data_IF_401458102779
#
_entry.id   IF_401458102779
#
_cell.length_a   1.000
_cell.length_b   1.000
_cell.length_c   1.000
_cell.angle_alpha   90.00
_cell.angle_beta   90.00
_cell.angle_gamma   90.00
#
_symmetry.space_group_name_H-M   'P 1'
#
loop_
_entity.id
_entity.type
_entity.pdbx_description
1 polymer ?
#
# COMPACT_ATOMS: atom_id res chain seq x y z
N UNK A 1 9.86 16.31 16.17
CA UNK A 1 9.37 16.96 17.42
C UNK A 1 8.71 14.87 18.18
N UNK A 2 9.50 14.79 19.37
CA UNK A 2 9.54 13.60 20.08
C UNK A 2 8.62 13.84 21.44
N UNK A 3 6.90 12.91 22.16
CA UNK A 3 6.72 13.05 23.16
C UNK A 3 6.91 11.49 23.49
N UNK A 4 7.59 10.75 23.55
CA UNK A 4 7.36 9.09 23.88
C UNK A 4 8.51 8.88 23.80
N UNK A 5 8.94 7.28 24.30
CA UNK A 5 9.70 6.83 23.69
C UNK A 5 11.18 6.34 22.23
N UNK A 6 9.91 6.43 21.03
CA UNK A 6 9.99 6.31 19.52
C UNK A 6 10.54 7.65 19.52
N UNK A 7 11.90 7.52 18.43
CA UNK A 7 11.96 8.66 18.17
C UNK A 7 11.24 9.19 16.67
N UNK A 8 11.31 9.90 16.11
CA UNK A 8 10.77 10.33 14.82
C UNK A 8 10.70 9.57 13.65
N UNK A 9 9.89 9.08 12.93
CA UNK A 9 9.57 7.74 11.73
C UNK A 9 11.08 8.11 11.26
N UNK A 10 11.92 6.99 10.33
CA UNK A 10 13.25 7.13 9.74
C UNK A 10 12.64 7.62 8.60
N UNK A 11 11.45 6.55 7.82
CA UNK A 11 10.83 6.63 6.56
C UNK A 11 9.41 6.64 6.82
N UNK A 12 8.59 7.21 5.71
CA UNK A 12 7.40 7.16 5.55
C UNK A 12 7.02 6.80 4.22
N UNK A 13 6.51 5.55 4.15
CA UNK A 13 5.47 5.40 2.94
C UNK A 13 4.11 5.34 2.56
N UNK A 14 3.56 5.93 1.81
CA UNK A 14 1.99 6.33 1.69
C UNK A 14 2.37 4.55 0.86
N UNK A 15 1.07 4.32 0.91
CA UNK A 15 0.68 3.16 0.45
C UNK A 15 -1.01 3.37 -0.22
N UNK A 16 -1.07 2.67 -1.26
CA UNK A 16 -2.34 2.77 -2.06
C UNK A 16 -2.66 1.70 -2.68
N UNK A 17 -4.10 0.61 -2.83
CA UNK A 17 -4.27 -0.12 -3.62
C UNK A 17 -5.66 -0.39 -4.35
N UNK A 18 -5.66 -1.22 -5.47
CA UNK A 18 -7.11 -1.49 -6.17
C UNK A 18 -7.52 0.11 -6.62
N UNK A 19 -6.71 0.60 -7.63
CA UNK A 19 -7.78 1.78 -8.24
C UNK A 19 -8.47 1.33 -9.25
N UNK A 20 -8.51 0.60 -9.95
CA UNK A 20 -9.17 -0.38 -11.36
C UNK A 20 -9.51 0.62 -11.85
N UNK A 21 -8.69 1.95 -12.72
CA UNK A 21 -9.28 2.75 -13.70
C UNK A 21 -9.50 2.37 -14.87
N UNK A 22 -10.41 2.81 -15.87
CA UNK A 22 -11.02 2.25 -16.96
C UNK A 22 -10.45 3.52 -18.07
N UNK A 23 -10.22 3.30 -19.41
CA UNK A 23 -10.23 4.36 -20.22
C UNK A 23 -11.43 4.95 -20.39
N UNK A 24 -10.73 6.26 -20.79
CA UNK A 24 -11.58 7.66 -20.74
C UNK A 24 -12.62 7.77 -19.38
N UNK A 25 -11.84 7.73 -18.35
CA UNK A 25 -12.54 7.18 -16.97
C UNK A 25 -13.76 7.31 -16.86
N UNK A 26 -13.98 5.98 -17.54
CA UNK A 26 -16.05 4.99 -17.39
C UNK A 26 -15.89 4.94 -15.74
N UNK A 27 -17.13 4.77 -15.50
CA UNK A 27 -17.42 4.35 -13.84
C UNK A 27 -17.11 2.43 -13.76
N UNK A 28 -16.70 2.25 -13.13
CA UNK A 28 -16.19 0.74 -12.83
C UNK A 28 -17.82 0.04 -12.60
N UNK A 29 -17.65 -0.74 -13.45
CA UNK A 29 -19.35 -1.49 -13.34
C UNK A 29 -20.54 -0.59 -13.84
N UNK A 30 -20.65 0.59 -14.13
CA UNK A 30 -21.49 1.86 -14.53
C UNK A 30 -21.77 2.09 -13.42
N UNK A 31 -21.11 1.77 -12.59
CA UNK A 31 -21.86 2.79 -10.99
C UNK A 31 -20.29 3.76 -10.32
N UNK A 32 -19.34 2.63 -9.88
CA UNK A 32 -17.91 3.46 -9.16
C UNK A 32 -17.58 4.48 -10.07
N UNK A 33 -17.05 5.40 -9.43
CA UNK A 33 -16.18 6.69 -10.18
C UNK A 33 -14.86 6.20 -9.41
N UNK A 34 -13.85 5.51 -10.16
CA UNK A 34 -12.79 5.64 -9.89
C UNK A 34 -11.69 6.65 -9.85
N UNK A 35 -11.95 6.95 -11.01
CA UNK A 35 -11.05 8.33 -10.99
C UNK A 35 -11.17 9.44 -10.47
N UNK A 36 -12.51 9.63 -9.88
CA UNK A 36 -12.79 10.53 -8.96
C UNK A 36 -12.25 10.21 -7.57
N UNK A 37 -12.54 8.89 -7.22
CA UNK A 37 -12.32 8.67 -6.02
C UNK A 37 -10.47 8.51 -5.52
N UNK A 38 -9.81 7.84 -7.07
CA UNK A 38 -8.74 8.26 -6.91
C UNK A 38 -8.37 9.48 -6.81
N UNK A 39 -8.57 10.99 -7.28
CA UNK A 39 -8.31 12.26 -6.79
C UNK A 39 -8.45 12.41 -5.89
N UNK A 40 -9.56 12.03 -4.99
CA UNK A 40 -10.02 11.63 -3.82
C UNK A 40 -8.69 11.73 -2.59
N UNK A 41 -8.24 10.31 -2.94
CA UNK A 41 -7.67 9.65 -2.40
C UNK A 41 -6.39 10.64 -2.32
N UNK A 42 -5.17 11.14 -3.31
CA UNK A 42 -4.64 12.10 -3.72
C UNK A 42 -4.75 13.50 -3.02
N UNK A 43 -5.68 13.50 -3.13
CA UNK A 43 -5.94 15.13 -2.55
C UNK A 43 -6.20 14.41 -0.57
N UNK A 44 -6.53 13.32 -0.33
CA UNK A 44 -6.48 13.47 1.14
C UNK A 44 -5.13 12.96 1.52
N UNK A 45 -4.11 12.29 0.59
CA UNK A 45 -2.60 12.31 1.27
C UNK A 45 -1.92 13.73 1.07
N UNK A 46 -2.52 14.27 0.66
CA UNK A 46 -1.53 16.05 0.21
C UNK A 46 -2.53 16.83 1.46
N UNK A 47 -3.39 16.33 2.19
CA UNK A 47 -3.67 17.40 3.53
C UNK A 47 -3.13 17.06 4.50
N UNK A 48 -2.64 15.63 4.28
CA UNK A 48 -1.72 15.50 5.82
C UNK A 48 -0.44 15.79 6.16
N UNK A 49 0.14 16.76 5.01
CA UNK A 49 1.12 17.45 4.75
C UNK A 49 2.52 16.76 4.83
N UNK A 50 2.21 15.23 4.68
CA UNK A 50 3.44 14.50 5.37
C UNK A 50 4.31 14.59 3.26
N UNK A 51 5.46 14.44 4.05
CA UNK A 51 6.50 13.79 2.81
C UNK A 51 6.92 13.03 2.73
N UNK A 52 6.60 12.16 1.93
CA UNK A 52 6.93 10.24 1.98
C UNK A 52 7.67 10.07 0.99
N UNK A 53 8.29 8.96 1.26
CA UNK A 53 10.07 8.49 0.67
C UNK A 53 9.61 7.67 -0.25
N UNK A 54 7.90 7.09 -0.23
CA UNK A 54 7.80 6.75 -1.40
C UNK A 54 6.19 6.53 -1.38
N UNK A 55 5.38 6.37 -2.54
CA UNK A 55 3.80 6.00 -3.16
C UNK A 55 4.14 4.92 -3.52
N UNK A 56 3.59 3.63 -2.93
CA UNK A 56 3.02 2.58 -3.67
C UNK A 56 1.84 2.34 -3.86
N UNK A 57 1.99 1.86 -4.85
CA UNK A 57 0.59 0.88 -5.23
C UNK A 57 0.46 -0.31 -5.83
N UNK A 58 -0.05 -1.23 -4.73
CA UNK A 58 -0.17 -2.81 -4.67
C UNK A 58 -0.96 -3.32 -5.42
N UNK A 59 -1.15 -2.29 -7.08
CA UNK A 59 -1.95 -3.55 -8.02
C UNK A 59 -2.89 -3.15 -8.33
N UNK A 60 -3.74 -4.16 -9.35
CA UNK A 60 -5.16 -4.12 -9.63
C UNK A 60 -5.11 -2.17 -10.05
N UNK A 61 -4.42 -1.82 -11.22
CA UNK A 61 -4.02 -0.25 -11.30
C UNK A 61 -5.40 0.32 -12.36
N UNK A 62 -5.40 -0.77 -13.06
CA UNK A 62 -6.45 -0.44 -13.74
C UNK A 62 -7.63 -1.72 -13.85
N UNK A 63 -8.71 -1.73 -14.38
CA UNK A 63 -9.71 -2.95 -14.55
C UNK A 63 -8.93 -4.09 -15.82
N UNK A 64 -8.84 -3.68 -16.46
CA UNK A 64 -9.11 -4.07 -17.89
C UNK A 64 -7.30 -3.91 -18.48
N UNK A 65 -6.22 -3.57 -17.82
CA UNK A 65 -5.01 -3.75 -18.48
C UNK A 65 -4.75 -2.63 -19.88
N UNK A 66 -5.93 -1.58 -20.12
CA UNK A 66 -6.14 -0.71 -20.94
C UNK A 66 -5.15 0.55 -21.49
N UNK A 67 -4.57 0.66 -22.53
CA UNK A 67 -3.27 1.61 -22.27
C UNK A 67 -3.74 2.96 -21.76
N UNK A 68 -4.94 3.29 -22.43
CA UNK A 68 -5.24 4.55 -21.92
C UNK A 68 -5.55 4.71 -20.41
N UNK A 69 -6.01 3.58 -19.59
CA UNK A 69 -6.24 3.83 -18.67
C UNK A 69 -4.94 4.27 -17.63
N UNK A 70 -3.83 2.80 -18.32
CA UNK A 70 -2.60 3.77 -17.47
C UNK A 70 -2.03 5.33 -17.97
N UNK A 71 -2.33 5.70 -19.20
CA UNK A 71 -1.85 6.75 -19.32
C UNK A 71 -2.63 8.07 -18.42
N UNK A 72 -4.01 7.55 -18.34
CA UNK A 72 -4.83 8.36 -17.27
C UNK A 72 -4.33 8.15 -15.47
N UNK A 73 -4.09 6.98 -15.11
CA UNK A 73 -3.21 7.04 -13.89
C UNK A 73 -2.02 7.76 -13.96
N UNK A 74 -1.14 7.30 -15.06
CA UNK A 74 0.60 7.83 -15.04
C UNK A 74 0.14 9.71 -14.93
N UNK A 75 -0.81 10.30 -15.55
CA UNK A 75 -0.97 11.48 -15.82
C UNK A 75 -1.90 12.21 -14.22
N UNK A 76 -2.26 11.65 -13.73
CA UNK A 76 -2.79 11.84 -12.18
C UNK A 76 -1.51 11.72 -11.35
N UNK A 77 -0.97 10.93 -11.08
CA UNK A 77 0.25 10.46 -10.21
C UNK A 77 1.40 10.64 -9.96
N UNK A 78 1.96 10.73 -11.42
CA UNK A 78 3.47 11.57 -11.56
C UNK A 78 3.15 12.83 -11.05
N UNK A 79 2.53 13.97 -11.59
CA UNK A 79 3.01 15.28 -11.10
C UNK A 79 2.40 15.32 -9.88
N UNK A 80 1.93 14.61 -8.97
CA UNK A 80 1.49 14.96 -7.35
C UNK A 80 2.33 13.69 -6.78
N UNK A 81 2.91 12.87 -7.15
CA UNK A 81 4.55 12.38 -6.38
C UNK A 81 5.81 13.09 -6.64
N UNK A 82 5.41 13.73 -7.91
CA UNK A 82 7.03 14.85 -7.77
C UNK A 82 6.75 16.56 -7.40
N UNK A 83 5.34 16.82 -7.12
CA UNK A 83 5.02 17.95 -5.78
C UNK A 83 5.83 17.50 -4.41
N UNK A 84 5.73 16.67 -4.31
CA UNK A 84 5.95 15.77 -2.88
C UNK A 84 7.16 14.75 -2.63
N UNK A 85 7.99 15.19 -3.68
CA UNK A 85 9.58 14.64 -4.41
C UNK A 85 9.81 13.10 -3.90
N UNK A 86 8.69 12.06 -4.46
CA UNK A 86 8.59 10.92 -3.73
C UNK A 86 8.67 9.91 -5.25
N UNK A 87 9.28 9.17 -5.51
CA UNK A 87 9.18 7.75 -6.15
C UNK A 87 8.19 7.62 -6.33
N UNK A 88 7.50 6.66 -7.15
CA UNK A 88 5.99 5.80 -7.51
C UNK A 88 6.85 4.78 -7.88
N UNK A 89 6.15 4.06 -7.14
CA UNK A 89 6.36 2.15 -6.93
C UNK A 89 5.07 2.00 -7.42
N UNK A 90 5.20 1.07 -8.68
CA UNK A 90 4.16 0.51 -9.04
C UNK A 90 4.44 -1.46 -9.13
N UNK A 91 3.31 -1.84 -8.40
CA UNK A 91 3.00 -3.04 -8.40
C UNK A 91 2.03 -3.55 -9.64
N UNK A 92 2.22 -4.66 -9.89
CA UNK A 92 1.48 -5.74 -11.07
C UNK A 92 0.05 -6.58 -9.75
N UNK A 93 -1.54 -5.70 -10.32
CA UNK A 93 -2.51 -6.59 -9.93
C UNK A 93 -2.81 -7.90 -10.93
N UNK A 94 -3.92 -8.61 -10.40
CA UNK A 94 -4.67 -9.09 -11.53
C UNK A 94 -5.33 -9.28 -12.28
N UNK A 95 -5.95 -7.83 -12.17
CA UNK A 95 -6.45 -6.78 -13.34
C UNK A 95 -5.44 -6.31 -14.61
N UNK A 96 -3.98 -5.91 -14.08
CA UNK A 96 -3.11 -5.27 -14.80
C UNK A 96 -2.39 -6.47 -16.10
N UNK A 97 -2.50 -6.13 -16.70
CA UNK A 97 -1.24 -6.35 -17.92
C UNK A 97 0.08 -5.94 -18.23
N UNK A 98 0.63 -6.99 -18.07
CA UNK A 98 2.56 -6.59 -17.83
C UNK A 98 2.87 -6.06 -18.56
N UNK A 99 2.39 -6.39 -20.31
CA UNK A 99 3.19 -5.49 -21.51
C UNK A 99 2.27 -4.30 -21.04
N UNK A 100 1.57 -3.65 -21.32
CA UNK A 100 0.59 -2.49 -21.31
C UNK A 100 1.25 -1.93 -20.20
N UNK A 101 1.09 -2.06 -18.74
CA UNK A 101 1.84 -1.56 -17.36
C UNK A 101 3.43 -1.17 -17.84
N UNK A 102 3.90 -2.26 -18.40
CA UNK A 102 5.95 -1.41 -18.61
C UNK A 102 5.63 -0.31 -19.79
N UNK A 103 4.58 -0.51 -20.64
CA UNK A 103 5.09 0.89 -21.56
C UNK A 103 3.61 2.19 -20.92
N UNK A 104 3.21 1.77 -20.00
CA UNK A 104 1.99 3.00 -19.83
C UNK A 104 2.61 3.51 -18.60
N UNK A 105 3.64 2.82 -17.79
CA UNK A 105 3.99 3.00 -15.95
C UNK A 105 5.69 3.10 -16.07
N UNK A 106 6.19 2.13 -16.50
CA UNK A 106 7.65 1.89 -16.43
C UNK A 106 8.75 2.11 -17.15
N UNK A 107 7.94 3.10 -18.48
CA UNK A 107 8.85 3.72 -19.85
C UNK A 107 9.60 2.48 -20.53
N UNK A 108 9.21 1.29 -20.02
CA UNK A 108 10.13 0.13 -20.74
C UNK A 108 9.10 -0.56 -21.81
N UNK A 109 9.88 -1.68 -22.71
CA UNK A 109 9.70 -2.15 -23.75
C UNK A 109 8.14 -3.06 -22.86
N UNK A 110 7.18 -3.28 -24.00
CA UNK A 110 6.50 -4.56 -23.42
C UNK A 110 7.07 -5.78 -23.05
N UNK A 111 6.43 -6.57 -22.49
CA UNK A 111 7.24 -7.75 -22.03
C UNK A 111 5.94 -8.97 -21.29
N UNK A 112 5.84 -10.12 -21.08
CA UNK A 112 5.39 -10.80 -20.55
C UNK A 112 6.20 -11.20 -19.49
N UNK A 113 7.14 -10.87 -18.84
CA UNK A 113 7.91 -11.17 -17.78
C UNK A 113 7.90 -10.46 -16.55
N UNK A 114 7.50 -10.99 -15.20
CA UNK A 114 7.46 -10.32 -13.85
C UNK A 114 7.46 -9.16 -13.92
N UNK A 115 7.34 -7.87 -13.79
CA UNK A 115 7.32 -6.77 -12.73
C UNK A 115 7.70 -6.74 -11.94
N UNK A 116 9.09 -6.95 -11.30
CA UNK A 116 10.06 -6.66 -10.32
C UNK A 116 10.65 -5.53 -10.05
N UNK A 117 11.13 -5.33 -9.12
CA UNK A 117 12.17 -3.64 -8.53
C UNK A 117 12.65 -4.05 -7.50
N UNK A 118 13.73 -2.92 -7.08
CA UNK A 118 14.19 -2.55 -5.85
C UNK A 118 14.25 -1.61 -6.21
N UNK A 119 14.17 -1.04 -4.65
CA UNK A 119 14.23 0.45 -4.51
C UNK A 119 14.84 0.82 -3.23
N UNK A 120 15.72 1.61 -3.06
CA UNK A 120 16.73 2.65 -1.85
C UNK A 120 15.89 3.48 -1.67
N UNK A 121 15.32 3.26 -0.71
CA UNK A 121 14.64 4.68 -0.06
C UNK A 121 15.75 4.75 1.15
N UNK A 122 16.64 5.42 0.94
CA UNK A 122 18.08 6.24 2.03
C UNK A 122 18.33 4.79 3.06
N UNK A 123 18.54 3.61 3.09
CA UNK A 123 18.77 2.75 3.77
C UNK A 123 17.61 1.57 3.72
N UNK A 124 16.75 1.85 3.86
CA UNK A 124 15.29 1.16 3.57
C UNK A 124 15.24 0.45 2.26
N UNK A 125 14.96 -0.73 1.82
CA UNK A 125 14.61 -1.57 0.72
C UNK A 125 13.46 -1.79 0.83
N UNK A 126 12.85 -1.28 -0.66
CA UNK A 126 11.52 -1.81 -0.63
C UNK A 126 11.46 -2.76 -2.05
N UNK A 127 10.91 -3.71 -1.96
CA UNK A 127 11.14 -4.85 -3.08
C UNK A 127 9.65 -4.97 -4.17
N UNK A 128 9.44 -4.80 -4.59
CA UNK A 128 8.24 -4.95 -5.58
C UNK A 128 8.12 -6.42 -6.10
N UNK A 129 7.06 -7.51 -5.58
CA UNK A 129 7.23 -8.50 -6.45
C UNK A 129 6.01 -8.32 -7.18
N UNK A 130 5.76 -9.75 -8.38
CA UNK A 130 4.99 -9.28 -9.42
C UNK A 130 4.33 -10.64 -8.89
N UNK A 131 3.02 -10.91 -8.05
CA UNK A 131 2.55 -12.12 -7.93
C UNK A 131 0.94 -12.51 -8.54
N UNK A 132 1.28 -11.58 -10.17
CA UNK A 132 -0.06 -12.12 -11.00
C UNK A 132 0.63 -13.29 -11.67
N UNK A 133 -0.41 -13.90 -11.92
CA UNK A 133 -0.46 -15.19 -12.76
C UNK A 133 -1.34 -14.89 -14.18
N UNK A 134 -0.85 -14.25 -15.40
CA UNK A 134 -1.17 -14.29 -16.46
C UNK A 134 -2.88 -14.93 -17.30
N UNK A 135 -3.77 -14.45 -17.14
CA UNK A 135 -5.03 -14.72 -17.52
C UNK A 135 -6.18 -15.29 -16.11
N UNK A 136 -5.82 -15.12 -15.04
CA UNK A 136 -5.90 -15.33 -13.63
C UNK A 136 -6.05 -14.68 -12.56
N UNK A 137 -6.68 -14.60 -11.71
CA UNK A 137 -6.91 -13.62 -11.00
C UNK A 137 -6.39 -14.32 -8.89
N UNK A 138 -5.78 -15.82 -9.14
CA UNK A 138 -5.13 -16.23 -8.24
C UNK A 138 -3.40 -15.29 -7.99
N UNK A 139 -3.21 -15.30 -6.97
CA UNK A 139 -1.93 -15.09 -7.24
C UNK A 139 -0.75 -16.33 -7.19
N UNK A 140 0.61 -15.67 -7.73
CA UNK A 140 1.75 -17.24 -7.52
C UNK A 140 3.25 -16.60 -7.86
N UNK A 141 3.79 -16.88 -7.14
CA UNK A 141 5.07 -16.45 -7.27
C UNK A 141 6.09 -17.42 -7.87
N UNK A 142 6.73 -17.27 -9.27
CA UNK A 142 7.37 -18.62 -9.89
C UNK A 142 8.60 -18.52 -9.11
N UNK A 143 9.77 -19.44 -9.33
CA UNK A 143 10.88 -20.19 -8.35
C UNK A 143 11.69 -18.96 -9.21
N UNK A 144 11.48 -18.63 -10.22
CA UNK A 144 12.85 -17.61 -11.13
C UNK A 144 12.81 -15.99 -10.06
N UNK A 145 11.88 -15.26 -10.05
CA UNK A 145 11.66 -14.39 -9.14
C UNK A 145 11.65 -14.85 -7.34
N UNK A 146 11.29 -16.04 -7.00
CA UNK A 146 11.86 -16.52 -5.71
C UNK A 146 13.52 -16.64 -5.54
N UNK A 147 13.90 -17.15 -6.12
CA UNK A 147 15.63 -16.86 -5.87
C UNK A 147 16.15 -15.93 -6.46
N UNK A 148 15.52 -14.66 -7.45
CA UNK A 148 15.76 -13.12 -7.19
C UNK A 148 15.15 -12.71 -6.02
N UNK A 149 14.86 -12.95 -5.42
CA UNK A 149 14.36 -12.33 -4.26
C UNK A 149 15.32 -13.19 -3.00
N UNK A 150 15.75 -14.13 -3.15
CA UNK A 150 16.86 -14.57 -2.38
C UNK A 150 18.34 -13.59 -2.42
N UNK A 151 18.54 -13.93 -3.64
CA UNK A 151 19.77 -13.01 -4.01
C UNK A 151 19.32 -11.33 -3.49
N UNK A 152 18.61 -10.60 -3.90
CA UNK A 152 18.05 -9.06 -2.91
C UNK A 152 18.54 -9.69 -1.75
N UNK A 153 17.53 -10.40 -0.82
CA UNK A 153 17.71 -10.69 0.29
C UNK A 153 18.97 -10.99 0.93
N UNK A 154 20.30 -11.55 0.29
CA UNK A 154 20.96 -12.20 0.13
C UNK A 154 22.25 -10.78 1.34
N UNK A 155 22.11 -9.65 1.35
CA UNK A 155 23.03 -8.94 2.09
C UNK A 155 21.62 -7.44 2.50
N UNK A 156 22.11 -7.46 3.80
CA UNK A 156 20.65 -7.06 4.35
C UNK A 156 21.17 -5.47 4.62
N UNK A 157 19.93 -4.78 4.09
CA UNK A 157 19.75 -3.38 4.43
C UNK A 157 19.51 -2.49 5.90
N UNK A 158 20.41 -1.95 5.76
CA UNK A 158 20.56 -0.68 7.06
C UNK A 158 19.13 -0.37 7.69
N UNK A 159 18.22 -0.53 7.08
CA UNK A 159 16.84 -0.36 7.95
C UNK A 159 15.90 -1.43 7.64
N UNK A 160 16.51 -2.46 7.21
CA UNK A 160 15.57 -3.58 6.59
C UNK A 160 14.78 -3.35 5.27
N UNK A 161 14.18 -4.67 4.90
CA UNK A 161 13.04 -4.76 3.69
C UNK A 161 11.97 -4.74 4.18
N UNK A 162 11.15 -3.91 2.90
CA UNK A 162 9.70 -3.94 3.42
C UNK A 162 9.45 -4.86 1.75
N UNK A 163 8.37 -5.52 1.55
CA UNK A 163 7.84 -6.49 0.59
C UNK A 163 7.01 -5.38 -0.13
N UNK A 164 6.50 -5.08 -1.16
CA UNK A 164 4.95 -5.35 -1.70
C UNK A 164 4.68 -6.11 -2.85
N UNK A 165 3.44 -6.58 -2.60
CA UNK A 165 2.21 -7.43 -3.75
C UNK A 165 1.23 -7.40 -4.01
N UNK A 166 0.31 -7.60 -5.13
CA UNK A 166 -0.48 -7.75 -4.75
C UNK A 166 -1.29 -8.47 -3.95
N UNK A 167 -1.37 -9.97 -4.48
CA UNK A 167 -1.72 -11.24 -3.27
C UNK A 167 -1.35 -10.86 -1.89
N UNK A 168 -2.46 -10.79 -1.06
CA UNK A 168 -1.55 -10.78 0.76
C UNK A 168 -1.16 -12.76 0.52
N UNK A 169 -0.36 -12.85 1.68
CA UNK A 169 0.10 -14.51 1.86
C UNK A 169 -1.23 -14.65 3.28
N UNK A 170 -1.96 -14.32 3.23
CA UNK A 170 -2.98 -14.22 4.38
C UNK A 170 -4.65 -14.74 4.08
N UNK A 171 -5.18 -15.34 4.94
CA UNK A 171 -6.32 -15.56 4.79
C UNK A 171 -7.50 -14.71 4.44
N UNK A 172 -8.06 -15.04 3.77
CA UNK A 172 -9.59 -13.47 3.67
C UNK A 172 -10.70 -13.96 4.72
N UNK A 173 -12.00 -12.91 5.12
CA UNK A 173 -12.42 -12.88 6.08
C UNK A 173 -13.67 -13.20 4.68
N UNK A 174 -13.93 -13.08 3.96
CA UNK A 174 -14.69 -13.62 2.62
C UNK A 174 -14.26 -15.03 2.09
N UNK A 175 -14.65 -15.87 2.22
CA UNK A 175 -14.20 -17.61 1.99
C UNK A 175 -14.30 -17.60 0.07
N UNK A 176 -14.77 -16.74 -0.21
CA UNK A 176 -15.21 -16.59 -2.11
C UNK A 176 -13.37 -16.14 -2.67
N UNK A 177 -12.95 -15.49 -2.03
CA UNK A 177 -11.13 -14.97 -2.00
C UNK A 177 -9.87 -16.23 -2.16
N UNK A 178 -10.56 -17.01 -1.23
CA UNK A 178 -9.66 -18.29 -0.74
C UNK A 178 -9.19 -18.84 -2.69
N UNK A 179 -10.23 -19.01 -2.99
CA UNK A 179 -9.62 -19.14 -5.09
C UNK A 179 -8.66 -18.06 -5.13
N UNK A 180 -8.92 -17.12 -4.81
CA UNK A 180 -8.13 -15.64 -5.50
C UNK A 180 -7.04 -15.41 -4.62
N UNK A 181 -6.41 -16.50 -3.52
CA UNK A 181 -5.45 -16.36 -2.58
C UNK A 181 -3.96 -16.48 -3.56
N UNK A 182 -2.76 -16.08 -3.07
CA UNK A 182 -1.90 -16.40 -3.21
C UNK A 182 -1.38 -17.82 -2.68
N UNK A 183 -0.70 -18.79 -4.30
CA UNK A 183 -1.02 -19.49 -3.95
C UNK A 183 0.82 -20.16 -3.63
N UNK A 184 1.17 -21.23 -3.02
CA UNK A 184 2.22 -21.88 -2.69
C UNK A 184 3.32 -21.18 -1.76
N UNK A 185 2.43 -20.12 -0.82
CA UNK A 185 2.80 -19.84 0.03
C UNK A 185 3.96 -19.86 0.89
N UNK A 186 4.19 -21.05 1.08
CA UNK A 186 5.38 -21.62 1.96
C UNK A 186 6.39 -21.76 0.80
N UNK A 187 6.80 -21.15 -0.23
CA UNK A 187 8.05 -20.89 -0.88
C UNK A 187 8.26 -19.79 -0.73
N UNK A 188 7.25 -18.87 -0.56
CA UNK A 188 7.88 -17.40 -0.55
C UNK A 188 8.13 -17.41 0.99
N UNK A 189 7.85 -18.03 2.16
CA UNK A 189 7.80 -18.51 3.25
C UNK A 189 9.57 -18.95 3.68
N UNK A 190 9.94 -19.58 2.95
CA UNK A 190 10.98 -20.06 2.61
C UNK A 190 11.95 -19.06 1.91
N UNK A 191 11.92 -18.34 1.24
CA UNK A 191 12.79 -17.30 0.31
C UNK A 191 12.80 -16.57 1.26
N UNK A 192 12.05 -15.86 2.16
CA UNK A 192 12.01 -14.81 3.11
C UNK A 192 12.65 -15.11 4.69
N UNK A 193 12.94 -16.32 4.75
CA UNK A 193 13.02 -16.94 6.25
C UNK A 193 14.51 -16.43 6.53
N UNK A 194 15.05 -16.00 7.60
CA UNK A 194 16.12 -15.26 8.08
C UNK A 194 16.81 -14.34 7.61
N UNK A 195 15.85 -13.56 6.58
CA UNK A 195 16.28 -12.29 6.03
C UNK A 195 15.90 -10.93 6.89
N UNK A 196 16.23 -10.34 6.46
CA UNK A 196 15.55 -8.83 6.65
C UNK A 196 15.00 -8.09 6.74
N UNK A 197 13.28 -8.87 5.82
CA UNK A 197 11.96 -8.47 5.94
C UNK A 197 11.69 -7.68 6.97
N UNK A 198 10.85 -6.70 7.22
CA UNK A 198 9.98 -6.10 8.74
C UNK A 198 8.57 -6.31 7.91
N UNK A 199 8.32 -6.08 7.19
CA UNK A 199 7.13 -5.44 6.76
C UNK A 199 6.54 -6.32 4.86
N UNK A 200 5.05 -6.78 5.06
CA UNK A 200 4.69 -7.02 3.39
C UNK A 200 3.49 -5.66 3.59
N UNK A 201 3.50 -5.31 2.19
CA UNK A 201 2.43 -4.49 1.55
C UNK A 201 1.46 -5.09 1.09
N UNK A 202 0.01 -5.38 0.54
CA UNK A 202 -0.82 -5.85 -0.23
C UNK A 202 -1.60 -4.96 -0.19
N UNK A 203 -2.53 -5.92 -1.52
CA UNK A 203 -4.26 -4.92 -2.23
C UNK A 203 -4.84 -5.74 -2.04
N UNK A 204 -5.42 -6.61 -3.14
CA UNK A 204 -6.86 -7.53 -3.90
C UNK A 204 -7.60 -7.74 -2.86
N UNK A 205 -7.89 -7.70 -1.56
CA UNK A 205 -9.12 -7.90 -1.00
C UNK A 205 -10.43 -6.84 -0.82
N UNK A 206 -9.64 -5.51 -1.33
CA UNK A 206 -10.88 -4.56 -1.54
C UNK A 206 -10.89 -3.75 0.41
N UNK A 207 -10.72 -4.28 1.47
CA UNK A 207 -10.66 -3.85 2.71
C UNK A 207 -9.17 -4.27 3.09
N UNK A 208 -9.38 -2.86 4.26
CA UNK A 208 -7.81 -2.89 5.19
C UNK A 208 -8.07 -4.40 6.50
N UNK A 209 -7.21 -4.83 6.07
CA UNK A 209 -6.58 -6.10 6.95
C UNK A 209 -5.19 -6.43 7.27
N UNK A 210 -5.49 -6.55 8.90
CA UNK A 210 -3.77 -6.91 8.91
C UNK A 210 -3.72 -8.44 9.71
N UNK A 211 -2.28 -8.92 9.25
CA UNK A 211 -2.01 -10.12 10.04
C UNK A 211 -0.52 -10.72 10.31
N UNK A 212 -0.22 -11.61 10.56
CA UNK A 212 1.42 -11.95 10.25
C UNK A 212 1.47 -13.56 9.39
N UNK A 213 2.74 -13.10 8.42
CA UNK A 213 2.66 -14.29 7.51
C UNK A 213 4.44 -14.73 8.39
N UNK A 214 4.48 -16.01 8.61
CA UNK A 214 5.81 -16.43 9.52
C UNK A 214 6.81 -15.45 10.00
N UNK A 215 5.94 -14.52 11.18
CA UNK A 215 6.48 -13.76 12.21
C UNK A 215 6.47 -12.72 11.44
N UNK A 216 6.79 -12.13 9.91
CA UNK A 216 6.59 -11.04 9.71
C UNK A 216 4.93 -10.12 9.21
N UNK A 217 4.73 -9.27 9.82
CA UNK A 217 3.30 -8.38 9.83
C UNK A 217 3.39 -8.24 8.14
N UNK A 218 1.93 -8.47 8.20
CA UNK A 218 1.11 -8.16 6.74
C UNK A 218 0.37 -7.34 7.18
N UNK A 219 0.43 -6.18 5.85
CA UNK A 219 -0.62 -4.99 6.09
C UNK A 219 -1.35 -5.31 4.37
N UNK A 220 -2.88 -4.96 4.57
CA UNK A 220 -3.43 -5.07 3.23
C UNK A 220 -4.44 -3.97 3.63
N UNK A 221 -4.19 -2.72 2.13
CA UNK A 221 -4.42 -1.69 2.20
C UNK A 221 -6.06 -2.22 1.56
N UNK A 222 -6.92 -1.15 1.76
CA UNK A 222 -8.42 -1.50 1.43
C UNK A 222 -8.19 -0.19 -0.14
N UNK A 223 -8.95 -0.99 -0.83
CA UNK A 223 -8.80 -0.33 -2.29
C UNK A 223 -9.37 0.90 -2.26
N UNK A 224 -9.09 1.68 -3.40
CA UNK A 224 -9.26 3.21 -3.71
C UNK A 224 -10.81 3.26 -4.77
N UNK A 225 -10.99 1.86 -5.35
CA UNK A 225 -12.04 2.51 -6.19
C UNK A 225 -13.57 1.89 -6.08
N UNK A 226 -14.11 0.82 -4.56
CA UNK A 226 -14.95 0.33 -3.82
C UNK A 226 -13.86 -0.74 -2.96
N UNK A 227 -15.38 -1.11 -1.89
CA UNK A 227 -14.83 -1.80 -0.37
C UNK A 227 -15.42 -2.80 -0.65
N UNK A 228 -15.34 -3.95 0.14
CA UNK A 228 -16.15 -5.00 -0.01
C UNK A 228 -16.48 -4.65 1.54
N UNK A 229 -17.98 -4.95 1.72
CA UNK A 229 -18.92 -4.87 2.77
C UNK A 229 -18.90 -5.74 3.69
N UNK A 230 -18.16 -5.77 4.60
CA UNK A 230 -17.79 -6.64 5.45
C UNK A 230 -19.23 -6.67 6.66
N UNK A 231 -20.09 -6.04 6.85
CA UNK A 231 -21.03 -5.74 7.41
C UNK A 231 -22.30 -6.80 6.73
N UNK A 232 -21.80 -7.42 6.23
CA UNK A 232 -22.94 -8.36 5.29
C UNK A 232 -22.11 -9.86 5.95
N UNK A 233 -23.24 -11.01 5.82
CA UNK A 233 -22.40 -12.06 5.62
C UNK A 233 -21.23 -12.39 5.15
N UNK A 234 -20.00 -13.50 5.16
CA UNK A 234 -19.06 -13.04 4.60
C UNK A 234 -19.34 -14.77 3.41
N UNK A 235 -20.71 -14.81 3.14
CA UNK A 235 -20.71 -15.72 2.29
C UNK A 235 -21.11 -15.15 1.20
N UNK A 236 -21.82 -13.79 1.23
CA UNK A 236 -22.05 -12.76 0.29
C UNK A 236 -20.95 -11.71 -0.40
N UNK A 237 -20.53 -11.95 -1.09
CA UNK A 237 -19.64 -10.93 -1.57
C UNK A 237 -20.55 -9.81 -2.21
N UNK A 238 -20.45 -8.35 -1.57
CA UNK A 238 -20.95 -6.83 -1.41
C UNK A 238 -19.94 -6.38 -1.82
N UNK A 239 -20.10 -5.51 -3.33
CA UNK A 239 -19.25 -4.26 -2.99
C UNK A 239 -19.99 -2.89 -2.58
N UNK A 240 -19.24 -1.89 -1.66
CA UNK A 240 -19.66 -0.82 -1.22
C UNK A 240 -19.36 0.38 -2.22
N UNK A 241 -19.65 1.67 -2.38
CA UNK A 241 -18.74 2.65 -2.61
C UNK A 241 -18.90 3.85 -1.18
N UNK A 242 -18.46 3.26 -0.13
CA UNK A 242 -17.24 3.46 0.77
C UNK A 242 -16.45 3.28 1.34
N UNK A 243 -15.61 3.51 2.78
CA UNK A 243 -14.82 3.11 3.22
C UNK A 243 -13.61 2.59 2.20
N UNK A 244 -13.26 3.65 1.25
CA UNK A 244 -12.01 4.12 0.46
C UNK A 244 -10.60 4.74 1.75
N UNK A 245 -9.90 3.99 1.39
CA UNK A 245 -8.80 4.26 2.28
C UNK A 245 -7.52 4.40 1.90
N UNK A 246 -5.80 5.11 2.29
CA UNK A 246 -5.01 4.43 1.82
C UNK A 246 -4.20 4.63 3.16
N UNK A 247 -3.30 3.95 3.07
CA UNK A 247 -1.85 3.71 4.69
C UNK A 247 -1.14 4.84 4.86
N UNK A 248 -0.62 5.44 5.65
CA UNK A 248 0.76 5.79 6.02
C UNK A 248 1.67 4.67 6.75
N UNK A 249 2.59 4.03 6.40
CA UNK A 249 3.26 3.26 7.17
C UNK A 249 4.80 3.94 7.49
N UNK A 250 5.00 3.80 8.58
CA UNK A 250 5.97 4.93 9.16
C UNK A 250 6.67 3.77 9.77
N UNK A 251 8.61 3.89 9.11
CA UNK A 251 9.35 2.95 9.77
C UNK A 251 9.94 3.60 10.73
N UNK A 252 9.93 3.24 12.17
CA UNK A 252 11.12 3.47 12.80
C UNK A 252 12.41 2.38 13.36
N UNK A 253 12.81 2.56 14.29
CA UNK A 253 14.50 1.91 14.78
C UNK A 253 13.29 0.08 14.82
N UNK A 254 12.82 0.38 15.59
CA UNK A 254 12.15 -1.03 16.17
C UNK A 254 11.30 -1.60 15.99
N UNK A 255 10.29 -0.80 15.15
CA UNK A 255 9.23 -0.86 14.55
C UNK A 255 8.05 -0.40 13.13
N UNK A 256 7.05 -0.81 12.92
CA UNK A 256 6.75 -0.20 11.61
C UNK A 256 4.95 -0.01 11.71
N UNK A 257 4.60 0.74 11.76
CA UNK A 257 3.19 1.31 12.13
C UNK A 257 2.54 1.12 10.51
N UNK A 258 1.02 1.13 10.64
CA UNK A 258 -0.05 1.07 9.38
C UNK A 258 -1.13 1.55 10.11
N UNK A 259 -0.83 3.22 9.52
CA UNK A 259 -2.09 3.77 9.53
C UNK A 259 -3.35 3.90 8.67
N UNK A 260 -4.44 3.45 8.41
CA UNK A 260 -5.58 3.43 8.23
C UNK A 260 -5.84 4.83 7.92
N UNK A 261 -6.07 5.67 6.96
CA UNK A 261 -6.35 7.20 6.59
C UNK A 261 -7.85 6.98 5.84
N UNK A 262 -9.21 7.07 6.12
CA UNK A 262 -10.44 6.99 5.25
C UNK A 262 -9.98 8.33 4.54
N UNK A 263 -10.62 7.89 3.07
CA UNK A 263 -10.64 8.85 2.29
C UNK A 263 -12.47 9.49 2.25
N UNK A 264 -12.51 10.75 1.90
CA UNK A 264 -13.46 11.82 2.33
C UNK A 264 -13.26 12.74 3.49
N UNK A 265 -14.49 13.76 3.41
CA UNK A 265 -14.35 14.95 4.37
C UNK A 265 -15.38 14.11 5.29
N UNK A 266 -14.89 14.89 6.25
CA UNK A 266 -15.21 14.61 7.58
C UNK A 266 -15.20 16.30 8.50
N UNK A 267 -15.98 16.63 9.12
CA UNK A 267 -15.54 17.96 9.72
C UNK A 267 -14.95 17.56 11.36
N UNK A 268 -13.70 18.36 11.66
CA UNK A 268 -13.23 18.07 12.44
C UNK A 268 -13.91 18.72 13.68
N UNK A 269 -13.86 17.51 14.84
CA UNK A 269 -14.79 18.31 16.21
C UNK A 269 -13.67 18.70 16.84
N UNK A 270 -12.12 18.55 17.14
CA UNK A 270 -11.51 19.21 17.98
C UNK A 270 -10.32 19.28 17.81
N UNK A 271 -9.81 20.65 17.82
CA UNK A 271 -8.27 20.84 17.46
C UNK A 271 -7.33 21.18 18.34
N UNK A 272 -6.56 20.20 18.17
CA UNK A 272 -5.00 21.15 19.20
C UNK A 272 -4.15 22.22 18.08
N UNK A 273 -3.53 23.29 18.16
CA UNK A 273 -3.13 23.59 17.27
C UNK A 273 -1.94 23.07 17.15
N UNK A 274 -1.13 23.08 15.99
CA UNK A 274 0.59 23.59 16.01
C UNK A 274 1.20 24.10 17.02
N UNK A 275 0.64 25.46 17.25
CA UNK A 275 1.07 26.21 18.21
C UNK A 275 1.11 25.55 19.77
N UNK A 276 -0.13 24.87 19.97
CA UNK A 276 0.00 24.13 21.43
C UNK A 276 0.95 22.74 21.38
N UNK A 277 0.77 22.25 20.44
CA UNK A 277 1.07 21.04 20.27
C UNK A 277 3.01 21.27 20.46
N UNK A 278 3.46 22.75 20.03
CA UNK A 278 5.17 23.15 20.25
C UNK A 278 5.21 23.47 21.66
N UNK A 279 4.29 24.28 22.39
CA UNK A 279 4.12 24.59 23.36
C UNK A 279 4.42 22.99 24.67
N UNK A 280 3.62 22.07 24.64
CA UNK A 280 4.06 20.94 25.13
C UNK A 280 5.48 20.15 24.85
N UNK A 281 5.70 20.24 23.18
CA UNK A 281 7.26 19.81 23.06
C UNK A 281 8.00 19.84 24.05
N UNK A 282 8.06 21.54 24.66
CA UNK A 282 8.87 22.47 24.84
C UNK A 282 8.73 22.35 26.66
N UNK A 283 7.94 21.60 27.25
CA UNK A 283 8.04 21.36 28.47
C UNK A 283 9.01 19.94 28.86
N UNK A 284 9.11 19.21 29.60
CA UNK A 284 10.06 18.69 30.63
C UNK A 284 8.48 17.37 30.21
N UNK A 285 9.13 15.87 30.39
CA UNK A 285 7.75 15.04 30.33
C UNK A 285 7.54 14.52 31.59
N UNK A 286 8.03 14.97 32.73
CA UNK A 286 6.70 15.27 33.53
C UNK A 286 6.23 15.84 33.71
N UNK A 287 6.44 17.55 33.29
CA UNK A 287 5.13 18.53 33.06
C UNK A 287 4.41 18.01 32.24
N UNK A 288 4.64 17.60 30.97
CA UNK A 288 3.66 16.85 29.74
C UNK A 288 2.66 15.98 30.75
N UNK A 289 3.20 15.42 31.44
CA UNK A 289 2.56 14.01 32.47
C UNK A 289 1.18 14.65 33.09
N UNK A 290 2.01 15.87 34.13
CA UNK A 290 0.81 16.60 34.86
C UNK A 290 -0.18 17.71 34.07
N UNK A 291 0.38 18.28 33.21
CA UNK A 291 -0.53 19.30 31.92
C UNK A 291 -1.16 18.49 31.60
N UNK A 292 -1.29 17.54 30.77
CA UNK A 292 -1.86 16.94 29.75
C UNK A 292 -2.68 15.41 30.46
N UNK A 293 -1.69 14.53 31.00
CA UNK A 293 -2.41 13.03 31.13
C UNK A 293 -2.76 12.78 32.37
N UNK A 294 -2.58 13.66 33.28
CA UNK A 294 -3.48 13.57 34.73
C UNK A 294 -4.90 13.89 34.34
N UNK A 295 -5.70 12.77 34.90
CA UNK A 295 -7.12 12.92 35.41
C UNK A 295 -7.51 13.83 36.46
N UNK A 296 -8.09 15.21 35.73
CA UNK A 296 -9.20 16.26 37.20
C UNK A 296 -10.17 15.48 37.34
#
# INVERSE_FOLDING_TARGET
MQFGRHAPAQRVIVHISDTHLLAGNRPLGGRYDTAGNLSATLAAVERTGIRPDAIVFTGDLTDLGEPDAYAALRAEVEPFAARLGAPVVWVAGNHDERPALREGLLDAAPSSEPVTGVWDLGGLRLVGLDSTVPGWHHGDLDAAQLDWLRDVLATPAPLGTILALHHPPLPSHIPFFDILELQHQDELAAAIAGSDVRAILAGHLHYSTSGTFHGIPVSVASATCYTMNLQRPPQEVNGMDAGQSFQLVHVYEDTITHAVVPVGEAETADVFSAEWTRRMAALSPAERLEAFSRKR
#
